data_IF_753006048015
#
_entry.id   IF_753006048015
#
_cell.length_a   1.000
_cell.length_b   1.000
_cell.length_c   1.000
_cell.angle_alpha   90.00
_cell.angle_beta   90.00
_cell.angle_gamma   90.00
#
_symmetry.space_group_name_H-M   'P 1'
#
loop_
_entity.id
_entity.type
_entity.pdbx_description
1 polymer ?
#
# COMPACT_ATOMS: atom_id res chain seq x y z
N UNK A 1 -2.86 -0.41 -12.04
CA UNK A 1 -1.67 -1.17 -11.44
C UNK A 1 -1.54 -0.12 -10.21
N UNK A 2 -1.15 -0.43 -9.04
CA UNK A 2 -0.41 0.52 -8.32
C UNK A 2 0.97 0.46 -8.49
N UNK A 3 1.84 1.41 -8.09
CA UNK A 3 3.82 2.06 -8.24
C UNK A 3 3.87 1.91 -6.47
N UNK A 4 5.08 1.63 -6.26
CA UNK A 4 5.36 1.68 -5.03
C UNK A 4 4.99 2.32 -3.74
N UNK A 5 4.84 4.08 -4.49
CA UNK A 5 4.08 5.07 -4.14
C UNK A 5 2.17 4.70 -3.95
N UNK A 6 1.60 3.85 -4.12
CA UNK A 6 0.78 3.72 -4.35
C UNK A 6 0.01 4.64 -5.22
N UNK A 7 -0.16 5.36 -6.00
CA UNK A 7 -0.94 5.87 -6.83
C UNK A 7 -0.81 5.09 -8.07
N UNK A 8 -2.38 5.09 -8.81
CA UNK A 8 -2.42 4.68 -10.27
C UNK A 8 -2.09 5.07 -11.28
N UNK A 9 -2.12 4.74 -12.40
CA UNK A 9 -1.80 5.56 -13.37
C UNK A 9 -2.10 7.00 -13.61
N UNK A 10 -3.21 7.34 -12.71
CA UNK A 10 -3.69 8.87 -12.96
C UNK A 10 -2.98 9.37 -11.67
N UNK A 11 -2.17 10.35 -11.55
CA UNK A 11 -1.10 10.90 -10.57
C UNK A 11 -2.10 11.79 -9.04
N UNK A 12 -3.43 11.66 -9.52
CA UNK A 12 -4.12 12.38 -8.47
C UNK A 12 -4.84 11.09 -7.63
N UNK A 13 -4.74 9.77 -7.86
CA UNK A 13 -5.51 9.00 -7.80
C UNK A 13 -4.82 7.94 -7.25
N UNK A 14 -5.03 7.04 -5.63
CA UNK A 14 -4.25 6.61 -5.08
C UNK A 14 -5.26 5.18 -4.56
N UNK A 15 -4.35 4.35 -4.49
CA UNK A 15 -5.11 2.62 -4.76
C UNK A 15 -4.32 2.06 -2.98
N UNK A 16 -5.14 1.51 -2.39
CA UNK A 16 -4.23 0.85 -1.61
C UNK A 16 -5.08 -0.30 -0.81
N UNK A 17 -5.22 -1.46 -0.45
CA UNK A 17 -5.41 -2.77 0.18
C UNK A 17 -5.42 -3.99 -0.88
N UNK A 18 -6.74 -4.39 -0.95
CA UNK A 18 -7.00 -5.49 -1.63
C UNK A 18 -7.30 -5.59 -2.75
N UNK A 19 -7.86 -3.93 -3.37
CA UNK A 19 -8.02 -3.48 -4.44
C UNK A 19 -6.96 -2.96 -5.13
N UNK A 20 -5.59 -3.32 -5.06
CA UNK A 20 -3.88 -2.76 -4.86
C UNK A 20 -3.37 -3.65 -5.21
N UNK A 21 -3.87 -4.88 -4.74
CA UNK A 21 -3.19 -6.50 -5.00
C UNK A 21 -3.04 -7.57 -3.83
N UNK A 22 -2.60 -8.91 -4.03
CA UNK A 22 -2.02 -9.79 -3.05
C UNK A 22 -0.70 -8.78 -2.25
N UNK A 23 -0.53 -9.71 -1.02
CA UNK A 23 -1.42 -10.26 -0.24
C UNK A 23 -2.72 -9.45 0.41
N UNK A 24 -3.94 -10.13 0.47
CA UNK A 24 -5.15 -9.47 0.91
C UNK A 24 -5.26 -9.48 2.57
N UNK A 25 -4.41 -8.52 3.33
CA UNK A 25 -4.12 -8.96 4.12
C UNK A 25 -4.88 -7.24 4.67
N UNK A 26 -5.29 -7.34 6.50
CA UNK A 26 -5.87 -6.02 6.68
C UNK A 26 -4.32 -4.68 6.98
N UNK A 27 -2.82 -5.61 7.67
CA UNK A 27 -1.93 -5.32 8.15
C UNK A 27 -1.24 -4.70 6.91
N UNK A 28 -1.00 -4.82 5.85
CA UNK A 28 -0.76 -4.92 4.46
C UNK A 28 -1.56 -3.09 3.93
N UNK A 29 -3.11 -3.53 3.78
CA UNK A 29 -3.48 -2.30 3.57
C UNK A 29 -3.28 -1.12 4.68
N UNK A 30 -3.71 -1.54 6.00
CA UNK A 30 -3.13 0.14 6.90
C UNK A 30 -2.01 0.19 6.53
N UNK A 31 -0.86 -0.37 5.79
CA UNK A 31 0.42 0.19 5.62
C UNK A 31 0.94 1.30 4.54
N UNK A 32 0.22 0.43 3.54
CA UNK A 32 -0.25 1.08 2.29
C UNK A 32 -0.91 2.23 2.42
N UNK A 33 -2.00 2.38 3.59
CA UNK A 33 -2.81 3.77 3.67
C UNK A 33 -1.57 4.71 4.12
N UNK A 34 -1.07 4.43 5.45
CA UNK A 34 0.21 5.35 5.43
C UNK A 34 1.14 5.90 4.72
N UNK A 35 1.61 5.10 3.54
CA UNK A 35 2.56 5.62 2.39
C UNK A 35 1.94 6.50 1.32
N UNK A 36 0.95 6.02 0.96
CA UNK A 36 -0.35 7.06 0.38
C UNK A 36 -0.42 8.08 0.87
N UNK A 37 -1.14 8.55 2.20
CA UNK A 37 -0.92 9.76 2.84
C UNK A 37 0.22 10.34 3.06
N UNK A 38 1.28 9.99 3.08
CA UNK A 38 2.66 10.77 3.32
C UNK A 38 3.02 11.16 1.92
N UNK A 39 2.85 10.00 1.17
CA UNK A 39 2.84 10.89 -0.79
C UNK A 39 2.02 11.98 -0.79
N UNK A 40 0.66 11.67 -0.37
CA UNK A 40 -0.27 12.83 -0.51
C UNK A 40 0.58 14.38 0.07
N UNK A 41 0.63 13.98 1.60
CA UNK A 41 1.17 15.23 1.81
C UNK A 41 2.79 15.91 1.23
N UNK A 42 3.28 15.18 0.44
CA UNK A 42 4.38 15.40 0.02
C UNK A 42 5.86 15.12 0.67
N UNK A 43 5.55 14.22 1.13
CA UNK A 43 6.80 13.41 1.73
C UNK A 43 7.59 12.44 0.50
N UNK A 44 8.65 11.84 0.64
CA UNK A 44 9.25 10.82 -0.42
C UNK A 44 9.26 9.44 0.46
N UNK A 45 8.61 9.13 0.30
CA UNK A 45 8.39 7.54 0.75
C UNK A 45 8.07 6.41 0.01
N UNK A 46 7.92 5.33 0.21
CA UNK A 46 8.06 3.99 -0.48
C UNK A 46 7.85 3.14 0.11
N UNK A 47 6.42 1.93 -0.12
CA UNK A 47 6.07 0.43 0.18
C UNK A 47 7.08 -0.09 -0.34
N UNK A 48 8.24 -0.63 0.66
CA UNK A 48 9.67 -1.57 0.36
C UNK A 48 9.59 -2.46 1.30
N UNK A 49 8.57 -3.25 1.34
CA UNK A 49 8.65 -4.15 2.62
C UNK A 49 9.71 -5.58 2.08
N UNK A 50 10.14 -6.19 3.01
CA UNK A 50 11.04 -7.30 2.62
C UNK A 50 10.44 -8.51 2.94
N UNK A 51 9.08 -8.58 3.90
CA UNK A 51 7.90 -9.25 3.71
C UNK A 51 6.67 -9.13 4.43
N UNK A 52 5.76 -10.09 4.37
CA UNK A 52 4.01 -9.41 4.87
C UNK A 52 3.67 -10.35 5.38
N UNK A 53 4.08 -10.67 6.73
CA UNK A 53 3.37 -11.57 7.45
C UNK A 53 2.00 -12.39 7.43
N UNK A 54 2.01 -13.85 7.66
CA UNK A 54 0.57 -14.25 7.01
C UNK A 54 0.44 -15.37 8.66
N UNK A 55 -0.90 -15.35 8.86
CA UNK A 55 -1.62 -15.85 10.14
C UNK A 55 -2.51 -16.79 9.66
N UNK A 56 -2.47 -18.23 10.14
CA UNK A 56 -3.45 -18.84 10.13
C UNK A 56 -3.94 -19.30 11.46
N UNK A 57 -5.44 -19.13 11.91
CA UNK A 57 -5.90 -19.44 12.88
C UNK A 57 -6.24 -20.77 13.49
N UNK A 58 -5.85 -21.60 13.00
CA UNK A 58 -6.44 -23.06 13.09
C UNK A 58 -5.53 -23.79 14.13
#
# INVERSE_FOLDING_TARGET
>A
KCDKSQRTDDPVIFAIGDVAGEPMLAHKASHEAKVAVEVLAGHDVVFDHRAIPAVVFT
#
